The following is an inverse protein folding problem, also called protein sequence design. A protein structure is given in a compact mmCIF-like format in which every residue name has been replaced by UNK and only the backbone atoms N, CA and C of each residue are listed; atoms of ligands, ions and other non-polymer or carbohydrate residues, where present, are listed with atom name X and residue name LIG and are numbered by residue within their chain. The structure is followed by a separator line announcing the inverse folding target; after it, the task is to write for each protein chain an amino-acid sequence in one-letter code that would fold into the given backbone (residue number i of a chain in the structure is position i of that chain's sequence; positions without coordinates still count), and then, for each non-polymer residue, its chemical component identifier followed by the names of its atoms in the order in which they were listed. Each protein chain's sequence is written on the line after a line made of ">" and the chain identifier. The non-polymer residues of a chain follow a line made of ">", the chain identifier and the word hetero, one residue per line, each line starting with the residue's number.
data_IF_300402187412
#
_entry.id   IF_300402187412
#
_cell.length_a   1.000
_cell.length_b   1.000
_cell.length_c   1.000
_cell.angle_alpha   90.00
_cell.angle_beta   90.00
_cell.angle_gamma   90.00
#
_symmetry.space_group_name_H-M   'P 1'
#
loop_
_entity.id
_entity.type
_entity.pdbx_description
1 polymer ?
#
# COMPACT_ATOMS: atom_id res chain seq x y z
N UNK A 1 8.35 -4.64 12.32
CA UNK A 1 8.81 -4.96 10.45
C UNK A 1 7.11 -4.90 10.02
N UNK A 2 6.90 -4.29 9.51
CA UNK A 2 5.23 -4.14 8.66
C UNK A 2 5.13 -5.60 7.80
N UNK A 3 3.85 -6.20 7.08
CA UNK A 3 3.95 -6.99 6.05
C UNK A 3 2.95 -6.60 4.73
N UNK A 4 3.50 -6.68 3.94
CA UNK A 4 3.01 -6.24 2.41
C UNK A 4 2.65 -8.40 1.71
N UNK A 5 1.43 -7.48 1.37
CA UNK A 5 0.79 -8.96 0.33
C UNK A 5 -0.03 -8.47 -0.66
N UNK A 6 -0.03 -9.57 -1.84
CA UNK A 6 -0.66 -9.27 -3.47
C UNK A 6 -1.17 -10.59 -3.32
N UNK A 7 -2.10 -10.26 -4.15
CA UNK A 7 -2.41 -11.65 -4.90
C UNK A 7 -3.55 -10.99 -6.60
N UNK A 8 -2.83 -11.69 -7.32
CA UNK A 8 -3.32 -11.65 -8.64
C UNK A 8 -4.28 -12.81 -9.56
N UNK A 9 -5.02 -12.68 -10.18
CA UNK A 9 -6.02 -13.82 -10.66
C UNK A 9 -6.03 -13.68 -12.00
N UNK A 10 -5.07 -14.92 -12.79
CA UNK A 10 -4.86 -15.44 -13.97
C UNK A 10 -5.26 -15.89 -14.79
N UNK A 11 -7.16 -16.37 -13.94
CA UNK A 11 -7.87 -16.76 -15.10
C UNK A 11 -9.16 -15.59 -14.92
N UNK A 12 -10.15 -15.45 -15.82
CA UNK A 12 -11.03 -14.69 -16.12
C UNK A 12 -11.96 -14.56 -14.62
N UNK A 13 -11.90 -16.03 -14.24
CA UNK A 13 -13.61 -16.54 -13.33
C UNK A 13 -12.87 -16.55 -12.30
N UNK A 14 -11.50 -16.40 -11.78
CA UNK A 14 -10.55 -16.56 -10.75
C UNK A 14 -11.27 -15.14 -9.82
N UNK A 15 -11.19 -15.29 -8.17
CA UNK A 15 -11.05 -14.03 -7.80
C UNK A 15 -10.36 -14.00 -6.23
N UNK A 16 -10.31 -13.44 -5.65
CA UNK A 16 -9.50 -13.70 -4.26
C UNK A 16 -9.75 -14.45 -3.27
N UNK A 17 -9.18 -15.51 -2.53
CA UNK A 17 -9.86 -16.57 -1.79
C UNK A 17 -9.37 -16.02 -0.33
N UNK A 18 -10.73 -15.23 0.05
CA UNK A 18 -11.01 -14.85 1.73
C UNK A 18 -10.36 -15.65 2.81
N UNK A 19 -10.35 -16.75 2.33
CA UNK A 19 -9.65 -17.67 3.92
C UNK A 19 -8.14 -17.57 3.18
N UNK A 20 -7.70 -17.61 2.37
CA UNK A 20 -6.53 -17.42 2.19
C UNK A 20 -5.33 -15.91 2.59
N UNK A 21 -6.76 -15.01 2.61
CA UNK A 21 -6.10 -13.93 2.93
C UNK A 21 -6.32 -13.50 4.60
N UNK A 22 -7.42 -14.03 5.47
CA UNK A 22 -7.83 -14.15 6.54
C UNK A 22 -6.61 -15.65 6.83
N UNK A 23 -5.95 -16.12 6.50
CA UNK A 23 -4.50 -16.90 6.58
C UNK A 23 -3.50 -15.95 6.93
N UNK A 24 -2.99 -15.46 5.70
CA UNK A 24 -2.26 -14.52 5.33
C UNK A 24 -2.07 -13.17 6.79
N UNK A 25 -3.45 -12.88 7.04
CA UNK A 25 -3.76 -11.90 8.34
C UNK A 25 -2.94 -12.41 9.53
N UNK A 26 -3.56 -14.24 9.65
CA UNK A 26 -3.41 -14.22 10.87
C UNK A 26 -1.83 -14.87 11.20
N UNK A 27 -1.43 -15.00 10.04
CA UNK A 27 0.48 -15.55 10.02
C UNK A 27 1.18 -14.04 10.00
N UNK A 28 0.82 -13.41 9.83
CA UNK A 28 1.82 -12.14 10.08
C UNK A 28 0.97 -10.97 10.83
N UNK A 29 0.13 -11.33 12.17
CA UNK A 29 -0.39 -10.68 12.92
C UNK A 29 1.07 -9.84 13.64
N UNK A 30 2.26 -10.31 14.12
CA UNK A 30 3.33 -9.97 14.71
C UNK A 30 3.56 -8.64 14.31
N UNK A 31 3.77 -8.49 12.88
CA UNK A 31 4.21 -8.20 11.39
C UNK A 31 3.41 -6.76 11.63
N UNK A 32 2.33 -6.64 12.22
CA UNK A 32 1.56 -4.91 12.18
C UNK A 32 0.67 -5.27 13.29
N UNK A 33 0.28 -5.02 14.09
CA UNK A 33 -0.36 -4.52 15.50
C UNK A 33 -0.77 -3.25 15.28
N UNK A 34 -0.60 -2.28 14.49
CA UNK A 34 -1.19 -1.02 15.05
C UNK A 34 -2.44 -0.62 13.53
N UNK A 35 -2.06 -1.01 12.38
CA UNK A 35 -3.20 -0.59 11.69
C UNK A 35 -2.96 -1.67 10.21
N UNK A 36 -4.43 -1.80 9.48
CA UNK A 36 -4.12 -2.35 8.19
C UNK A 36 -4.82 -1.18 6.91
N UNK A 37 -4.76 -2.15 5.68
CA UNK A 37 -5.15 -1.65 4.79
C UNK A 37 -5.17 -2.64 3.30
N UNK A 38 -5.88 -1.74 2.38
CA UNK A 38 -5.86 -3.13 1.00
C UNK A 38 -6.57 -2.46 0.00
N UNK A 39 -5.90 -2.19 -1.41
CA UNK A 39 -6.70 -1.61 -2.14
C UNK A 39 -6.77 -3.16 -3.01
N UNK A 40 -7.74 -2.82 -3.91
CA UNK A 40 -8.54 -4.04 -5.11
C UNK A 40 -8.74 -3.40 -6.76
N UNK A 41 -8.93 -4.30 -7.32
CA UNK A 41 -9.67 -3.92 -8.83
C UNK A 41 -10.74 -5.43 -8.50
N UNK A 42 -11.69 -4.82 -8.56
CA UNK A 42 -12.72 -5.21 -8.73
C UNK A 42 -13.43 -6.36 -10.34
N UNK A 43 -14.40 -6.93 -10.15
CA UNK A 43 -14.77 -7.42 -11.99
C UNK A 43 -14.72 -6.78 -12.42
N UNK A 44 -14.75 -5.41 -12.28
CA UNK A 44 -15.70 -4.30 -13.39
C UNK A 44 -14.65 -3.50 -13.96
N UNK A 45 -13.45 -3.68 -13.16
CA UNK A 45 -11.87 -2.50 -13.44
C UNK A 45 -12.10 -1.74 -12.31
N UNK A 46 -12.65 -1.81 -11.46
CA UNK A 46 -13.03 -0.14 -10.69
C UNK A 46 -12.24 -1.06 -9.38
N UNK A 47 -11.02 0.37 -9.08
CA UNK A 47 -10.08 0.29 -8.14
C UNK A 47 -10.55 0.83 -6.79
N UNK A 48 -10.54 0.30 -5.78
CA UNK A 48 -11.08 0.57 -4.42
C UNK A 48 -10.37 0.12 -3.40
N UNK A 49 -9.97 1.10 -2.52
CA UNK A 49 -9.36 1.21 -0.94
C UNK A 49 -10.22 1.00 0.42
N UNK A 50 -9.64 0.20 1.14
CA UNK A 50 -9.83 0.20 2.66
C UNK A 50 -8.63 0.44 3.61
N UNK A 51 -8.62 1.27 4.70
CA UNK A 51 -8.02 1.36 5.99
C UNK A 51 -8.59 1.33 7.22
N UNK A 52 -7.94 1.09 8.13
CA UNK A 52 -8.50 1.24 9.21
C UNK A 52 -7.17 0.80 10.24
N UNK A 53 -6.99 1.69 11.65
CA UNK A 53 -6.71 1.44 12.72
C UNK A 53 -6.58 -0.06 13.54
N UNK A 54 -6.11 -1.09 13.73
CA UNK A 54 -6.04 -1.59 14.83
C UNK A 54 -5.73 -3.36 14.24
N UNK A 55 -5.67 -4.23 14.63
CA UNK A 55 -5.30 -5.59 14.47
C UNK A 55 -6.38 -6.34 12.85
N UNK A 56 -6.09 -6.45 11.79
CA UNK A 56 -6.65 -6.96 10.61
C UNK A 56 -7.18 -8.63 11.29
N UNK A 57 -6.81 -9.59 12.12
CA UNK A 57 -7.30 -10.72 12.82
C UNK A 57 -8.70 -10.23 13.73
N UNK A 58 -8.56 -9.55 14.26
CA UNK A 58 -9.82 -9.00 14.86
C UNK A 58 -10.98 -7.97 13.94
N UNK A 59 -11.07 -7.63 12.99
CA UNK A 59 -11.24 -7.31 11.73
C UNK A 59 -12.13 -8.27 10.63
N UNK A 60 -11.56 -9.56 10.66
CA UNK A 60 -11.69 -9.98 9.24
C UNK A 60 -12.77 -10.31 8.48
N UNK A 61 -13.88 -9.90 9.09
CA UNK A 61 -15.22 -9.54 8.28
C UNK A 61 -14.78 -8.33 7.02
N UNK A 62 -14.22 -7.15 7.24
CA UNK A 62 -13.77 -6.29 6.41
C UNK A 62 -13.75 -6.73 5.25
N UNK A 63 -12.49 -7.80 5.38
CA UNK A 63 -11.85 -8.68 3.58
C UNK A 63 -13.18 -8.70 2.62
N UNK A 64 -14.35 -9.17 3.18
CA UNK A 64 -15.46 -9.04 2.01
C UNK A 64 -15.89 -7.99 1.46
N UNK A 65 -15.35 -7.42 1.88
CA UNK A 65 -15.44 -6.02 0.64
C UNK A 65 -14.84 -6.16 -0.85
N UNK A 66 -13.26 -7.19 -0.53
CA UNK A 66 -12.75 -7.30 -1.64
C UNK A 66 -12.94 -8.93 -2.12
N UNK A 67 -14.19 -9.37 -1.90
CA UNK A 67 -14.67 -10.43 -2.51
C UNK A 67 -14.90 -10.73 -4.34
N UNK A 68 -14.71 -9.60 -4.47
CA UNK A 68 -15.01 -9.87 -6.14
C UNK A 68 -13.58 -9.36 -6.51
N UNK A 69 -12.33 -9.24 -6.27
CA UNK A 69 -11.18 -8.59 -6.56
C UNK A 69 -10.74 -9.78 -7.20
N UNK A 70 -10.44 -9.17 -8.53
CA UNK A 70 -9.36 -9.74 -9.50
C UNK A 70 -7.46 -9.39 -8.99
N UNK A 71 -7.33 -8.65 -8.54
CA UNK A 71 -5.62 -7.70 -8.32
C UNK A 71 -5.86 -7.45 -6.36
N UNK A 72 -5.38 -7.35 -5.54
CA UNK A 72 -4.99 -6.86 -4.39
C UNK A 72 -3.91 -6.57 -3.91
N UNK A 73 -3.54 -5.63 -3.52
CA UNK A 73 -2.49 -5.39 -2.42
C UNK A 73 -3.30 -4.91 -1.21
N UNK A 74 -2.11 -5.37 -0.04
CA UNK A 74 -2.32 -5.07 1.35
C UNK A 74 -1.14 -4.50 2.08
N UNK A 75 -1.44 -4.51 3.07
CA UNK A 75 -0.36 -3.86 4.17
C UNK A 75 -0.77 -3.78 5.86
N UNK A 76 -0.19 -4.42 6.70
CA UNK A 76 -0.56 -4.70 7.84
C UNK A 76 0.93 -3.75 8.33
N UNK A 77 0.10 -2.70 8.99
CA UNK A 77 1.20 -1.78 9.97
C UNK A 77 1.72 -2.08 11.33
N UNK A 78 3.47 -1.67 10.96
CA UNK A 78 4.13 -1.61 12.26
C UNK A 78 4.43 -0.14 12.42
N UNK A 79 3.76 0.60 12.96
CA UNK A 79 4.07 2.26 13.06
C UNK A 79 5.48 2.66 13.67
N UNK A 80 6.28 3.07 12.67
CA UNK A 80 7.40 3.97 12.69
C UNK A 80 7.78 5.19 12.62
N UNK A 81 6.85 5.60 11.55
CA UNK A 81 6.51 7.03 11.20
C UNK A 81 5.10 7.98 11.60
N UNK A 82 4.42 8.29 12.22
CA UNK A 82 3.58 8.92 11.92
C UNK A 82 2.91 8.12 13.22
N UNK A 83 1.54 8.81 13.64
CA UNK A 83 0.68 8.09 14.51
C UNK A 83 -0.34 6.98 13.70
N UNK A 84 -0.30 5.96 14.13
CA UNK A 84 -1.33 4.77 13.26
C UNK A 84 -2.99 4.95 14.05
N UNK A 85 -3.47 6.03 15.28
CA UNK A 85 -4.27 6.61 15.23
C UNK A 85 -5.10 7.25 14.10
N UNK A 86 -4.20 7.97 13.50
CA UNK A 86 -4.32 8.75 12.03
C UNK A 86 -4.24 7.98 11.01
N UNK A 87 -5.40 7.87 10.59
CA UNK A 87 -5.67 7.11 9.42
C UNK A 87 -4.95 7.82 7.89
N UNK A 88 -4.49 8.96 7.52
CA UNK A 88 -3.82 9.49 7.16
C UNK A 88 -2.38 8.67 7.08
N UNK A 89 -1.79 8.52 7.65
CA UNK A 89 -0.64 7.75 7.97
C UNK A 89 -0.56 6.24 7.50
N UNK A 90 -1.56 5.52 7.38
CA UNK A 90 -2.15 4.20 7.16
C UNK A 90 -1.83 3.67 5.90
N UNK A 91 -1.39 3.05 5.43
CA UNK A 91 -0.91 2.25 3.34
C UNK A 91 -2.99 1.97 3.80
N UNK A 92 -3.11 1.86 2.02
CA UNK A 92 -2.45 2.10 1.25
C UNK A 92 -2.15 3.93 0.90
N UNK A 93 -1.33 3.91 0.40
CA UNK A 93 -1.02 5.65 0.13
C UNK A 93 -1.20 5.91 -1.32
N UNK A 94 -1.89 6.93 -1.82
CA UNK A 94 -2.20 7.59 -3.22
C UNK A 94 -0.79 7.72 -4.08
N UNK A 95 -0.66 7.39 -5.49
CA UNK A 95 0.21 7.34 -5.94
C UNK A 95 -0.05 7.40 -7.65
N UNK A 96 -0.36 8.79 -8.21
CA UNK A 96 -0.46 8.32 -9.39
C UNK A 96 -2.12 8.26 -10.06
N UNK A 97 -3.12 8.54 -9.46
CA UNK A 97 -4.17 7.49 -9.91
C UNK A 97 -4.71 6.20 -9.06
N UNK A 98 -3.28 5.76 -8.83
CA UNK A 98 -3.25 4.44 -7.66
C UNK A 98 -2.95 4.47 -6.71
N UNK A 99 -2.98 3.08 -6.39
CA UNK A 99 -2.29 2.76 -4.75
C UNK A 99 -1.39 2.18 -4.51
N UNK A 100 -0.31 2.31 -3.80
CA UNK A 100 0.87 1.71 -2.59
C UNK A 100 1.30 1.05 -1.83
N UNK A 101 1.73 0.27 -1.39
CA UNK A 101 2.22 -0.55 -0.21
C UNK A 101 3.18 -0.27 0.29
N UNK A 102 3.80 -0.31 0.93
CA UNK A 102 5.30 -0.15 1.20
C UNK A 102 6.18 -0.63 2.92
N UNK A 103 7.10 -1.62 2.62
CA UNK A 103 7.57 -2.32 3.71
C UNK A 103 9.14 -2.47 3.64
N UNK A 104 9.62 -0.63 4.62
CA UNK A 104 10.62 -0.35 4.41
C UNK A 104 11.12 0.98 4.92
N UNK A 105 11.79 1.76 5.19
CA UNK A 105 12.07 2.97 5.54
C UNK A 105 13.19 4.02 4.48
N UNK A 106 12.25 4.96 3.90
CA UNK A 106 12.77 6.17 3.36
C UNK A 106 13.63 6.87 4.04
N UNK A 107 14.58 6.40 3.94
CA UNK A 107 15.89 7.90 4.58
C UNK A 107 16.13 8.70 4.26
N UNK A 108 16.03 9.38 3.15
CA UNK A 108 15.60 10.68 2.40
C UNK A 108 14.48 11.13 2.45
N UNK A 109 13.33 10.54 2.67
CA UNK A 109 12.00 11.31 2.26
C UNK A 109 12.22 12.24 2.56
N UNK A 110 12.45 13.35 3.47
CA UNK A 110 12.35 14.78 3.81
C UNK A 110 13.38 15.98 2.63
N UNK A 111 14.66 15.36 2.67
CA UNK A 111 15.32 15.42 1.46
C UNK A 111 14.74 16.11 0.15
N UNK A 112 13.86 14.62 -0.23
CA UNK A 112 12.84 14.13 -1.23
C UNK A 112 12.16 15.08 -1.43
N UNK A 113 11.18 15.67 -0.40
CA UNK A 113 9.86 16.55 0.09
C UNK A 113 10.57 17.53 -0.65
N UNK A 114 11.05 17.96 0.04
CA UNK A 114 12.37 19.42 -0.34
C UNK A 114 12.40 19.81 -1.17
N UNK A 115 13.47 18.75 -2.25
CA UNK A 115 13.95 19.31 -3.65
C UNK A 115 13.08 18.80 -4.56
N UNK A 116 12.16 18.09 -4.70
CA UNK A 116 10.50 18.09 -5.54
C UNK A 116 9.50 18.85 -5.49
N UNK A 117 9.54 19.48 -4.01
CA UNK A 117 8.16 20.68 -3.54
C UNK A 117 7.03 19.82 -3.38
N UNK A 118 7.38 18.37 -3.00
CA UNK A 118 6.25 17.54 -2.09
C UNK A 118 5.36 18.01 -1.19
N UNK A 119 4.13 17.84 -1.04
CA UNK A 119 3.15 18.33 -0.34
C UNK A 119 2.05 17.24 0.16
N UNK A 120 3.02 16.50 1.10
CA UNK A 120 2.29 14.81 1.96
C UNK A 120 1.56 15.55 2.80
N UNK A 121 0.24 15.08 3.07
CA UNK A 121 -0.74 15.43 3.95
C UNK A 121 -0.44 14.24 5.20
N UNK A 122 0.32 13.00 4.74
CA UNK A 122 0.61 12.81 6.24
C UNK A 122 2.31 12.45 6.48
N UNK A 123 2.30 11.72 7.67
CA UNK A 123 3.85 11.63 8.12
C UNK A 123 4.35 10.59 7.65
N UNK A 124 3.72 9.97 7.28
CA UNK A 124 4.44 8.56 6.51
C UNK A 124 5.96 8.90 5.33
N UNK A 125 6.74 8.40 5.62
CA UNK A 125 7.65 8.37 4.39
C UNK A 125 7.48 7.67 3.14
N UNK A 126 6.37 6.61 3.21
CA UNK A 126 5.65 5.86 2.17
C UNK A 126 4.96 6.93 1.48
N UNK A 127 4.32 7.77 1.50
CA UNK A 127 3.80 8.76 0.99
C UNK A 127 4.51 9.95 0.13
N UNK A 128 5.83 9.89 0.24
CA UNK A 128 6.70 10.65 -0.39
C UNK A 128 7.02 9.66 -1.68
N UNK A 129 7.33 8.41 -1.72
CA UNK A 129 7.67 7.43 -2.59
C UNK A 129 6.11 7.52 -4.25
N UNK A 130 4.47 7.52 -3.09
CA UNK A 130 3.61 7.62 -4.33
C UNK A 130 3.53 9.39 -5.28
N UNK A 131 4.07 10.21 -4.32
CA UNK A 131 3.98 11.72 -4.93
C UNK A 131 5.11 11.85 -6.01
N UNK A 132 5.86 10.98 -5.29
CA UNK A 132 7.15 11.46 -6.89
C UNK A 132 6.84 10.49 -7.88
N UNK A 133 6.34 9.10 -8.06
CA UNK A 133 5.68 8.31 -8.86
C UNK A 133 4.49 9.76 -9.43
N UNK A 134 3.47 10.72 -9.39
CA UNK A 134 3.09 11.01 -9.72
C UNK A 134 3.48 12.42 -10.17
N UNK A 135 4.79 13.23 -9.47
CA UNK A 135 5.70 13.85 -10.48
C UNK A 135 6.93 13.58 -11.43
N UNK A 136 6.30 12.19 -12.02
CA UNK A 136 7.90 11.93 -12.85
C UNK A 136 7.14 12.02 -14.36
N UNK A 137 7.84 12.51 -15.16
CA UNK A 137 7.38 12.68 -16.79
C UNK A 137 7.59 11.64 -17.50
N UNK A 138 8.13 10.91 -16.80
CA UNK A 138 7.70 9.61 -18.02
C UNK A 138 6.75 8.83 -18.50
N UNK A 139 6.83 8.82 -19.61
CA UNK A 139 4.93 8.38 -20.22
C UNK A 139 4.70 7.27 -19.61
N UNK A 140 5.49 6.17 -19.14
CA UNK A 140 5.15 5.00 -18.81
C UNK A 140 5.16 4.77 -16.77
N UNK A 141 3.95 4.05 -16.56
CA UNK A 141 3.70 3.66 -15.36
C UNK A 141 5.31 2.94 -14.64
N UNK A 142 5.85 1.82 -15.52
CA UNK A 142 7.22 1.38 -15.06
C UNK A 142 8.12 2.59 -14.81
N UNK A 143 8.31 3.47 -16.00
CA UNK A 143 9.36 4.13 -15.88
C UNK A 143 9.17 5.76 -14.79
N UNK A 144 7.90 5.58 -14.65
CA UNK A 144 7.59 6.66 -12.80
C UNK A 144 7.95 6.04 -12.01
N UNK A 145 7.79 4.64 -11.48
CA UNK A 145 7.94 3.81 -10.62
C UNK A 145 9.38 3.77 -10.27
N UNK A 146 10.10 3.24 -11.76
CA UNK A 146 11.63 3.66 -11.82
C UNK A 146 12.60 4.40 -11.65
N UNK A 147 12.07 6.17 -11.52
CA UNK A 147 12.36 7.42 -11.29
C UNK A 147 11.92 7.21 -9.65
N UNK A 148 10.73 7.10 -8.84
CA UNK A 148 10.56 6.84 -7.60
C UNK A 148 11.25 5.92 -6.75
N UNK A 149 11.72 5.15 -7.32
CA UNK A 149 12.81 3.95 -6.58
C UNK A 149 14.38 4.04 -7.06
N UNK A 150 14.21 4.66 -7.65
CA UNK A 150 15.88 5.21 -8.22
C UNK A 150 16.30 6.19 -7.02
N UNK A 151 15.49 7.20 -6.48
CA UNK A 151 15.42 8.44 -5.97
C UNK A 151 15.32 7.90 -4.44
N UNK A 152 14.95 6.89 -4.04
CA UNK A 152 14.98 6.60 -2.38
C UNK A 152 16.01 5.70 -2.09
N UNK A 153 16.32 5.72 -0.93
CA UNK A 153 17.67 5.65 0.00
C UNK A 153 16.97 4.88 1.00
N UNK A 154 17.42 3.78 1.30
CA UNK A 154 16.95 2.43 1.88
C UNK A 154 16.58 1.14 1.98
N UNK A 155 16.04 0.25 2.65
CA UNK A 155 14.88 -0.70 2.32
C UNK A 155 14.05 -0.70 1.77
N UNK A 156 14.12 -0.90 0.84
CA UNK A 156 12.25 -0.99 -0.17
C UNK A 156 11.68 -1.80 -0.74
N UNK A 157 10.52 -2.63 -0.06
CA UNK A 157 9.75 -3.66 -1.00
C UNK A 157 8.12 -2.47 -0.70
N UNK A 158 7.90 -2.62 -2.32
CA UNK A 158 6.94 -2.02 -3.00
C UNK A 158 5.88 -2.66 -3.62
N UNK A 159 4.24 -2.73 -3.46
CA UNK A 159 3.71 -3.23 -4.73
C UNK A 159 2.77 -1.65 -4.66
N UNK A 160 2.61 -1.81 -5.67
CA UNK A 160 1.44 -0.77 -6.29
C UNK A 160 0.04 -1.47 -7.41
N UNK A 161 -1.15 -0.39 -7.05
CA UNK A 161 -2.03 -1.32 -8.35
C UNK A 161 -2.86 0.18 -8.84
N UNK A 162 -3.04 -0.10 -9.99
CA UNK A 162 -4.14 1.07 -10.62
C UNK A 162 -4.90 -0.31 -11.50
#
# INVERSE_FOLDING_TARGET
>A
MCAIFGFIARRPDARVNLRTLAAIARGNVARGPHAFGFAWVDVLGRLRMYKQTGRLVDHLGVLSMARDARMLIGHLRYATHGDAGNNLNNHPHPADGGWIVHNGVLRNYEPLIARHRLRPVSECDSEALGLLIEQSEDPSLSGRVADAVNAADGPLAMLGIW
#
